data_IF_990102840857
#
_entry.id   IF_990102840857
#
_cell.length_a   1.000
_cell.length_b   1.000
_cell.length_c   1.000
_cell.angle_alpha   90.00
_cell.angle_beta   90.00
_cell.angle_gamma   90.00
#
_symmetry.space_group_name_H-M   'P 1'
#
loop_
_entity.id
_entity.type
_entity.pdbx_description
1 polymer ?
#
# COMPACT_ATOMS: atom_id res chain seq x y z
N UNK A 1 -21.40 3.78 -4.98
CA UNK A 1 -20.07 4.34 -5.18
C UNK A 1 -18.79 3.33 -4.99
N UNK A 2 -18.20 3.50 -6.27
CA UNK A 2 -17.07 2.90 -6.23
C UNK A 2 -15.82 2.58 -5.24
N UNK A 3 -15.39 1.93 -4.63
CA UNK A 3 -14.33 1.89 -3.59
C UNK A 3 -13.34 0.45 -3.57
N UNK A 4 -11.71 0.73 -3.62
CA UNK A 4 -11.33 -0.55 -3.29
C UNK A 4 -11.70 -1.56 -2.00
N UNK A 5 -12.30 -2.48 -2.65
CA UNK A 5 -13.01 -3.74 -1.20
C UNK A 5 -11.70 -4.92 -1.38
N UNK A 6 -11.01 -4.94 -1.78
CA UNK A 6 -9.93 -5.96 -1.99
C UNK A 6 -9.17 -5.91 -0.61
N UNK A 7 -8.49 -7.36 -1.02
CA UNK A 7 -7.25 -7.02 0.74
C UNK A 7 -6.60 -6.19 1.03
N UNK A 8 -6.69 -5.46 1.40
CA UNK A 8 -6.35 -4.13 2.27
C UNK A 8 -4.90 -4.07 2.74
N UNK A 9 -4.50 -5.23 3.79
CA UNK A 9 -2.65 -5.62 3.69
C UNK A 9 -1.85 -5.58 2.89
N UNK A 10 -2.28 -5.93 1.44
CA UNK A 10 -1.84 -6.07 0.85
C UNK A 10 -0.92 -4.71 -0.31
N UNK A 11 -1.85 -3.80 0.33
CA UNK A 11 -1.90 -2.31 0.00
C UNK A 11 -0.18 -1.90 0.83
N UNK A 12 -0.69 -1.89 2.23
CA UNK A 12 0.41 -1.91 3.06
C UNK A 12 1.90 -2.59 2.41
N UNK A 13 1.49 -3.76 2.45
CA UNK A 13 3.10 -4.57 1.81
C UNK A 13 3.53 -4.38 0.46
N UNK A 14 2.97 -3.28 -0.36
CA UNK A 14 3.27 -3.23 -1.30
C UNK A 14 3.75 -1.95 -1.08
N UNK A 15 3.54 -0.66 -0.45
CA UNK A 15 3.92 0.46 -0.33
C UNK A 15 5.03 0.34 0.93
N UNK A 16 5.20 -0.62 1.41
CA UNK A 16 6.03 -0.81 2.62
C UNK A 16 6.40 -0.64 4.06
N UNK A 17 4.85 0.07 4.24
CA UNK A 17 4.56 1.24 5.44
C UNK A 17 3.26 0.74 5.94
N UNK A 18 2.93 1.28 7.32
CA UNK A 18 1.52 1.09 7.64
C UNK A 18 0.65 2.04 7.20
N UNK A 19 -0.04 1.65 6.27
CA UNK A 19 -0.95 2.13 6.01
C UNK A 19 -2.54 3.06 6.51
N UNK A 20 -2.35 1.93 7.92
CA UNK A 20 -3.73 1.86 9.13
C UNK A 20 -5.03 1.39 8.38
N UNK A 21 -5.27 0.92 7.17
CA UNK A 21 -6.87 0.83 6.35
C UNK A 21 -7.26 -0.40 7.28
N UNK A 22 -6.80 -0.94 8.46
CA UNK A 22 -7.22 -1.93 9.44
C UNK A 22 -7.72 -1.19 10.98
N UNK A 23 -7.84 -0.14 10.99
CA UNK A 23 -7.81 -0.12 12.39
C UNK A 23 -7.06 -0.55 13.61
N UNK A 24 -7.77 -1.12 14.88
CA UNK A 24 -6.79 -2.07 15.76
C UNK A 24 -5.42 -3.09 15.16
N UNK A 25 -6.49 -3.56 14.51
CA UNK A 25 -5.85 -4.83 13.63
C UNK A 25 -4.40 -4.49 13.48
N UNK A 26 -4.02 -3.01 12.97
CA UNK A 26 -2.42 -2.46 12.30
C UNK A 26 -1.63 -2.29 13.46
N UNK A 27 -1.94 -1.94 15.01
CA UNK A 27 -1.40 -1.84 16.05
C UNK A 27 -1.23 -3.24 16.64
N UNK A 28 -1.53 -4.23 16.20
CA UNK A 28 -1.28 -5.50 16.77
C UNK A 28 0.18 -5.94 16.40
N UNK A 29 0.81 -7.35 16.61
CA UNK A 29 1.47 -8.30 16.36
C UNK A 29 0.85 -9.24 15.03
N UNK A 30 -0.85 -9.14 14.69
CA UNK A 30 -1.52 -10.03 13.53
C UNK A 30 -1.32 -8.97 12.48
N UNK A 31 -0.48 -7.76 12.65
CA UNK A 31 -0.42 -6.90 10.92
C UNK A 31 0.93 -7.72 10.20
N UNK A 32 -0.13 -7.43 8.96
CA UNK A 32 0.95 -8.34 7.74
C UNK A 32 1.84 -7.64 7.51
N UNK A 33 2.30 -5.86 7.69
CA UNK A 33 3.44 -5.61 7.58
C UNK A 33 4.65 -6.36 8.73
N UNK A 34 4.36 -6.47 9.92
CA UNK A 34 5.01 -6.71 11.06
C UNK A 34 5.22 -8.11 10.78
N UNK A 35 4.61 -9.14 9.94
CA UNK A 35 4.81 -10.36 9.75
C UNK A 35 5.35 -10.64 8.72
N UNK A 36 5.29 -10.35 7.96
CA UNK A 36 5.66 -10.11 6.15
C UNK A 36 5.77 -9.01 5.56
N UNK A 37 7.09 -7.74 5.67
CA UNK A 37 7.02 -6.83 5.36
C UNK A 37 7.51 -6.61 3.91
N UNK A 38 7.94 -8.21 2.94
CA UNK A 38 8.08 -8.10 1.83
C UNK A 38 7.13 -7.91 0.88
N UNK A 39 7.33 -7.32 -0.02
CA UNK A 39 6.10 -6.99 -1.32
C UNK A 39 5.58 -7.89 -1.68
N UNK A 40 3.95 -7.75 -1.99
CA UNK A 40 3.20 -9.22 -2.61
C UNK A 40 3.83 -9.85 -3.82
N UNK A 41 3.40 -10.73 -3.94
CA UNK A 41 3.70 -11.51 -5.43
C UNK A 41 4.67 -12.72 -5.19
N UNK A 42 5.38 -13.12 -6.46
CA UNK A 42 6.29 -14.46 -6.38
C UNK A 42 7.03 -13.80 -6.13
N UNK A 43 7.83 -12.42 -7.16
CA UNK A 43 8.72 -11.67 -7.40
C UNK A 43 9.37 -10.93 -6.10
N UNK A 44 9.61 -11.31 -5.13
CA UNK A 44 10.03 -10.46 -3.84
C UNK A 44 11.88 -10.34 -3.76
N UNK A 45 12.35 -11.29 -4.81
CA UNK A 45 13.75 -11.75 -4.53
C UNK A 45 14.74 -10.25 -4.69
N UNK A 46 14.57 -9.43 -5.36
CA UNK A 46 15.78 -8.42 -5.60
C UNK A 46 14.58 -6.96 -5.49
N UNK A 47 14.83 -5.80 -5.28
CA UNK A 47 14.22 -4.65 -5.25
C UNK A 47 15.38 -4.21 -6.18
N UNK A 48 14.65 -3.96 -7.32
CA UNK A 48 15.06 -2.95 -8.21
C UNK A 48 15.48 -1.22 -8.32
N UNK A 49 16.18 -0.92 -8.28
CA UNK A 49 16.22 0.69 -8.14
C UNK A 49 15.08 1.57 -9.11
N UNK A 50 14.23 2.14 -8.30
CA UNK A 50 12.83 2.73 -9.15
C UNK A 50 13.44 3.63 -8.98
N UNK A 51 12.96 4.38 -10.80
CA UNK A 51 13.06 5.35 -11.33
C UNK A 51 12.32 6.34 -10.70
N UNK A 52 12.63 7.63 -10.77
CA UNK A 52 12.43 9.32 -10.54
C UNK A 52 10.75 8.93 -10.13
N UNK A 53 10.32 8.73 -11.78
CA UNK A 53 8.57 8.67 -12.04
C UNK A 53 8.32 7.51 -11.26
N UNK A 54 8.75 6.47 -10.98
CA UNK A 54 8.52 5.55 -9.76
C UNK A 54 8.40 5.52 -8.30
N UNK A 55 9.17 6.02 -8.15
CA UNK A 55 9.03 6.97 -6.34
C UNK A 55 7.78 8.56 -6.59
N UNK A 56 7.75 9.10 -7.41
CA UNK A 56 6.64 9.79 -7.20
C UNK A 56 5.11 9.01 -7.62
N UNK A 57 5.13 8.03 -8.41
CA UNK A 57 3.92 7.66 -8.35
C UNK A 57 3.63 6.59 -7.33
N UNK A 58 4.65 6.23 -6.32
CA UNK A 58 4.23 5.50 -5.18
C UNK A 58 3.90 6.23 -4.59
N UNK A 59 4.77 7.65 -4.02
CA UNK A 59 3.84 9.00 -3.42
C UNK A 59 2.39 9.03 -3.48
N UNK A 60 2.02 9.17 -4.93
CA UNK A 60 0.63 9.12 -5.22
C UNK A 60 -0.08 8.10 -5.11
N UNK A 61 0.22 7.02 -4.76
CA UNK A 61 -0.38 6.07 -5.26
C UNK A 61 -0.60 5.71 -3.08
N UNK A 62 0.17 5.85 -2.35
CA UNK A 62 0.31 5.95 -0.86
C UNK A 62 -0.71 6.51 -0.62
N UNK A 63 -1.00 7.85 -0.47
CA UNK A 63 -1.58 9.09 -0.46
C UNK A 63 -3.18 8.72 -0.85
N UNK A 64 -3.26 8.65 -1.89
CA UNK A 64 -4.72 7.68 -2.86
C UNK A 64 -5.21 6.58 -1.91
N UNK A 65 -4.30 6.06 -1.26
CA UNK A 65 -4.67 4.88 -0.74
C UNK A 65 -5.27 4.86 0.82
N UNK A 66 -4.24 5.61 1.30
CA UNK A 66 -4.85 6.27 2.86
C UNK A 66 -5.86 6.97 2.79
N UNK A 67 -6.37 7.33 2.08
CA UNK A 67 -7.55 8.25 1.83
C UNK A 67 -9.00 7.32 1.59
N UNK A 68 -8.21 6.27 0.83
CA UNK A 68 -9.87 5.26 0.18
C UNK A 68 -10.24 5.93 -1.29
N UNK A 69 -9.87 7.00 -1.47
CA UNK A 69 -9.99 7.56 -3.12
C UNK A 69 -9.57 7.06 -4.14
N UNK A 70 -11.08 7.14 -5.33
CA UNK A 70 -10.54 6.93 -6.63
C UNK A 70 -9.40 8.12 -7.23
N UNK A 71 -8.61 7.27 -8.24
CA UNK A 71 -8.10 7.53 -9.02
C UNK A 71 -8.77 8.95 -9.82
N UNK A 72 -9.60 9.25 -10.31
CA UNK A 72 -10.33 10.41 -10.89
C UNK A 72 -10.99 11.49 -10.05
N UNK A 73 -10.91 10.81 -8.45
CA UNK A 73 -11.31 12.29 -7.55
C UNK A 73 -9.89 12.27 -7.03
N UNK A 74 -9.27 11.80 -7.27
CA UNK A 74 -7.59 12.03 -6.55
C UNK A 74 -7.27 13.16 -7.74
N UNK A 75 -7.04 13.21 -8.72
CA UNK A 75 -6.29 13.71 -9.88
C UNK A 75 -6.94 15.12 -9.96
N UNK A 76 -7.82 15.45 -9.50
CA UNK A 76 -8.28 16.98 -9.25
C UNK A 76 -8.53 17.95 -10.13
#
# INVERSE_FOLDING_TARGET
>A
MARYTGAKCRLCRREGEKLFLKGARCLSEKCAITRRPQVPGQHFKQRSRLSDYGKHLREKQKAKRIYGMLEAQFKG
#
